data_IF_946694213784
#
_entry.id   IF_946694213784
#
_cell.length_a   1.000
_cell.length_b   1.000
_cell.length_c   1.000
_cell.angle_alpha   90.00
_cell.angle_beta   90.00
_cell.angle_gamma   90.00
#
_symmetry.space_group_name_H-M   'P 1'
#
loop_
_entity.id
_entity.type
_entity.pdbx_description
1 polymer ?
#
# COMPACT_ATOMS: atom_id res chain seq x y z
N UNK A 1 -13.57 -20.95 5.22
CA UNK A 1 -13.46 -19.76 5.29
C UNK A 1 -12.41 -18.91 5.69
N UNK A 2 -11.58 -17.69 5.25
CA UNK A 2 -10.89 -16.62 5.13
C UNK A 2 -11.04 -16.08 5.95
N UNK A 3 -10.14 -15.67 6.36
CA UNK A 3 -10.32 -14.36 7.92
C UNK A 3 -10.93 -13.16 7.50
N UNK A 4 -10.50 -13.27 5.94
CA UNK A 4 -11.32 -11.91 5.19
C UNK A 4 -12.68 -11.70 5.05
N UNK A 5 -12.88 -13.17 5.24
CA UNK A 5 -14.83 -13.57 5.04
C UNK A 5 -15.35 -12.87 6.35
N UNK A 6 -14.68 -13.25 7.40
CA UNK A 6 -15.05 -12.83 8.77
C UNK A 6 -14.78 -11.26 9.63
N UNK A 7 -14.43 -10.40 8.20
CA UNK A 7 -14.13 -8.63 8.67
C UNK A 7 -15.45 -8.41 8.36
N UNK A 8 -15.83 -6.92 9.35
CA UNK A 8 -16.71 -6.09 9.30
C UNK A 8 -16.56 -5.44 7.78
N UNK A 9 -18.02 -5.46 7.25
CA UNK A 9 -18.23 -4.72 5.61
C UNK A 9 -17.65 -3.30 5.63
N UNK A 10 -17.18 -2.78 6.72
CA UNK A 10 -16.66 -1.19 6.97
C UNK A 10 -15.14 -1.36 6.28
N UNK A 11 -14.35 -2.98 7.05
CA UNK A 11 -13.21 -2.83 7.12
C UNK A 11 -12.77 -3.56 5.16
N UNK A 12 -13.33 -4.50 5.10
CA UNK A 12 -13.82 -4.42 3.75
C UNK A 12 -13.68 -3.71 2.18
N UNK A 13 -14.94 -2.87 2.82
CA UNK A 13 -14.75 -1.81 1.83
C UNK A 13 -13.39 -0.84 1.97
N UNK A 14 -13.07 -0.29 3.21
CA UNK A 14 -11.36 0.04 3.03
C UNK A 14 -10.18 -0.32 2.48
N UNK A 15 -10.36 -1.62 2.96
CA UNK A 15 -9.49 -2.56 2.01
C UNK A 15 -9.72 -2.17 0.33
N UNK A 16 -11.38 -2.77 -0.28
CA UNK A 16 -10.97 -2.05 -1.60
C UNK A 16 -10.75 -0.94 -2.07
N UNK A 17 -11.15 0.10 -0.85
CA UNK A 17 -10.86 2.08 -1.55
C UNK A 17 -8.86 1.97 -1.50
N UNK A 18 -8.50 1.38 -0.46
CA UNK A 18 -7.31 1.37 -0.93
C UNK A 18 -6.46 0.80 -1.82
N UNK A 19 -6.64 -0.80 -1.99
CA UNK A 19 -6.61 -1.24 -3.17
C UNK A 19 -6.44 -0.75 -4.66
N UNK A 20 -7.39 0.08 -4.78
CA UNK A 20 -7.76 0.60 -5.91
C UNK A 20 -7.33 1.79 -6.15
N UNK A 21 -6.90 2.79 -4.89
CA UNK A 21 -6.09 3.64 -4.69
C UNK A 21 -4.66 3.26 -5.07
N UNK A 22 -3.92 2.01 -5.07
CA UNK A 22 -2.90 1.44 -5.25
C UNK A 22 -2.81 1.30 -6.46
N UNK A 23 -3.51 0.43 -7.45
CA UNK A 23 -3.67 0.38 -8.47
C UNK A 23 -3.62 1.64 -9.43
N UNK A 24 -4.33 2.75 -8.85
CA UNK A 24 -4.47 3.76 -9.55
C UNK A 24 -3.05 4.81 -9.95
N UNK A 25 -2.43 4.32 -8.38
CA UNK A 25 -0.45 5.26 -8.30
C UNK A 25 0.07 4.11 -9.04
N UNK A 26 -0.43 2.87 -9.00
CA UNK A 26 0.33 2.25 -10.85
C UNK A 26 0.80 2.90 -11.68
N UNK A 27 -0.71 3.14 -11.94
CA UNK A 27 -1.03 3.52 -13.73
C UNK A 27 -0.40 5.22 -13.72
N UNK A 28 -0.65 5.71 -12.78
CA UNK A 28 -0.31 7.57 -13.01
C UNK A 28 1.30 7.49 -13.33
N UNK A 29 2.37 6.23 -12.49
CA UNK A 29 3.70 5.75 -12.53
C UNK A 29 3.85 4.94 -13.54
N UNK A 30 2.70 4.60 -14.63
CA UNK A 30 2.90 4.05 -15.88
C UNK A 30 3.52 2.57 -15.59
N UNK A 31 3.40 2.04 -14.32
CA UNK A 31 4.00 0.91 -13.92
C UNK A 31 2.40 -0.10 -14.26
N UNK A 32 2.46 -1.16 -15.07
CA UNK A 32 1.31 -2.29 -14.68
C UNK A 32 1.28 -3.21 -14.30
N UNK A 33 0.06 -3.47 -13.63
CA UNK A 33 0.09 -4.97 -12.06
C UNK A 33 1.13 -5.97 -12.87
N UNK A 34 0.58 -6.57 -13.99
CA UNK A 34 1.10 -7.73 -14.85
C UNK A 34 2.53 -7.65 -14.19
N UNK A 35 3.09 -6.08 -14.89
CA UNK A 35 4.93 -5.85 -14.42
C UNK A 35 5.15 -6.45 -13.06
N UNK A 36 4.49 -5.67 -12.42
CA UNK A 36 4.51 -5.81 -10.90
C UNK A 36 4.80 -7.19 -10.55
N UNK A 37 3.84 -8.49 -11.03
CA UNK A 37 3.84 -9.41 -10.67
C UNK A 37 5.25 -10.14 -11.32
N UNK A 38 5.45 -9.66 -12.64
CA UNK A 38 6.77 -10.54 -12.75
C UNK A 38 7.74 -10.09 -11.83
N UNK A 39 8.05 -8.71 -11.43
CA UNK A 39 9.29 -8.04 -10.60
C UNK A 39 9.01 -9.33 -9.12
N UNK A 40 7.61 -9.74 -8.94
CA UNK A 40 8.08 -10.43 -7.66
C UNK A 40 8.24 -12.05 -7.92
N UNK A 41 8.59 -12.32 -9.44
CA UNK A 41 9.33 -13.74 -9.35
C UNK A 41 10.41 -13.60 -9.34
N UNK A 42 11.50 -12.47 -9.18
CA UNK A 42 12.82 -12.25 -9.22
C UNK A 42 12.77 -12.25 -7.76
N UNK A 43 14.72 -12.76 -7.55
CA UNK A 43 15.16 -12.41 -6.06
C UNK A 43 15.62 -11.24 -5.60
N UNK A 44 15.19 -10.03 -6.41
CA UNK A 44 14.95 -8.63 -6.21
C UNK A 44 13.29 -8.37 -5.56
N UNK A 45 12.21 -9.08 -5.57
CA UNK A 45 11.22 -9.21 -4.92
C UNK A 45 10.76 -8.14 -3.73
N UNK A 46 11.62 -8.43 -2.80
CA UNK A 46 11.96 -7.63 -1.47
C UNK A 46 11.81 -6.47 -1.66
N UNK A 47 12.68 -6.06 -2.22
CA UNK A 47 13.38 -4.78 -2.70
C UNK A 47 12.63 -3.94 -3.06
N UNK A 48 12.24 -4.48 -4.40
CA UNK A 48 10.89 -4.02 -5.21
C UNK A 48 9.56 -3.29 -4.52
N UNK A 49 9.29 -4.69 -4.10
CA UNK A 49 7.78 -4.48 -2.97
C UNK A 49 8.17 -2.83 -1.61
N UNK A 50 9.11 -2.82 -1.33
CA UNK A 50 9.70 -2.17 -0.58
C UNK A 50 9.36 -0.75 -0.72
N UNK A 51 10.02 -0.76 -2.23
CA UNK A 51 9.94 0.39 -3.00
C UNK A 51 8.70 1.36 -3.18
N UNK A 52 8.06 0.41 -4.28
CA UNK A 52 6.63 0.60 -4.42
C UNK A 52 5.62 0.89 -3.25
N UNK A 53 5.66 0.19 -2.20
CA UNK A 53 5.01 0.60 -0.32
C UNK A 53 5.20 1.73 0.09
N UNK A 54 6.76 2.20 -0.45
CA UNK A 54 7.50 3.51 0.24
C UNK A 54 7.09 4.69 -0.71
N UNK A 55 7.25 4.61 -2.14
CA UNK A 55 6.48 5.62 -2.87
C UNK A 55 5.15 5.69 -2.81
N UNK A 56 4.38 4.75 -2.91
CA UNK A 56 2.62 4.71 -2.74
C UNK A 56 2.26 5.64 -1.55
N UNK A 57 3.05 5.38 0.08
CA UNK A 57 3.08 6.07 0.80
C UNK A 57 3.95 7.82 0.84
N UNK A 58 4.48 8.30 0.06
CA UNK A 58 4.76 9.61 -0.24
C UNK A 58 3.60 9.98 -1.32
N UNK A 59 2.88 9.10 -2.28
CA UNK A 59 1.77 9.55 -2.91
C UNK A 59 0.70 10.11 -2.32
N UNK A 60 0.18 9.37 -1.60
CA UNK A 60 -0.97 9.16 -0.42
C UNK A 60 -0.64 10.51 0.57
N UNK A 61 0.69 10.99 0.58
CA UNK A 61 0.98 12.16 1.23
C UNK A 61 0.51 13.30 0.35
N UNK A 62 1.28 13.60 -0.61
CA UNK A 62 1.46 14.67 -1.57
C UNK A 62 0.31 14.50 -2.70
N UNK A 63 -0.52 13.59 -2.55
CA UNK A 63 -1.47 13.58 -3.77
C UNK A 63 -2.65 14.74 -3.31
N UNK A 64 -3.03 15.81 -3.86
CA UNK A 64 -3.75 16.63 -3.72
C UNK A 64 -5.25 15.76 -4.15
N UNK A 65 -6.16 15.89 -3.53
CA UNK A 65 -7.77 15.55 -3.48
C UNK A 65 -8.63 16.29 -4.77
N UNK A 66 -9.80 15.83 -4.60
CA UNK A 66 -10.52 16.95 -6.26
C UNK A 66 -10.72 18.21 -5.84
N UNK A 67 -10.31 18.85 -4.21
CA UNK A 67 -9.98 20.29 -4.01
C UNK A 67 -8.86 21.30 -3.54
N UNK A 68 -7.78 20.55 -4.25
CA UNK A 68 -6.28 20.62 -3.54
C UNK A 68 -6.23 20.41 -2.19
N UNK A 69 -6.93 19.15 -1.68
CA UNK A 69 -6.52 19.11 -0.47
C UNK A 69 -5.58 18.08 -0.34
N UNK A 70 -4.51 18.14 0.76
CA UNK A 70 -3.99 16.93 0.81
C UNK A 70 -4.62 15.86 1.98
N UNK A 71 -4.66 14.19 1.90
CA UNK A 71 -5.47 13.62 2.78
C UNK A 71 -4.57 13.98 4.29
N UNK A 72 -5.80 13.86 4.82
CA UNK A 72 -5.21 14.10 6.53
C UNK A 72 -4.54 13.13 7.03
N UNK A 73 -3.69 13.19 8.00
CA UNK A 73 -2.22 12.21 8.53
C UNK A 73 -3.07 10.99 8.59
N UNK A 74 -4.67 10.96 9.58
CA UNK A 74 -4.87 9.43 9.69
C UNK A 74 -5.81 8.73 8.72
N UNK A 75 -5.94 9.08 7.13
CA UNK A 75 -6.46 8.88 6.05
C UNK A 75 -5.68 8.13 5.61
N UNK A 76 -4.57 8.88 5.61
CA UNK A 76 -2.95 8.28 4.69
C UNK A 76 -2.36 7.38 5.44
N UNK A 77 -2.24 7.17 6.80
CA UNK A 77 -2.30 5.98 7.42
C UNK A 77 -2.92 4.72 7.22
N UNK A 78 -4.65 4.80 7.30
CA UNK A 78 -5.34 3.60 6.97
C UNK A 78 -4.97 3.53 5.50
N UNK A 79 -4.96 4.47 4.44
CA UNK A 79 -4.63 3.65 2.93
C UNK A 79 -3.37 3.20 3.21
N UNK A 80 -2.15 3.47 3.44
CA UNK A 80 -0.91 2.76 3.58
C UNK A 80 -1.12 1.13 4.04
N UNK A 81 -1.64 1.05 5.27
CA UNK A 81 -1.94 0.03 6.39
C UNK A 81 -2.68 -1.09 5.38
N UNK A 82 -4.02 -0.38 4.76
CA UNK A 82 -4.84 -1.74 3.77
C UNK A 82 -4.13 -1.86 2.69
N UNK A 83 -3.23 -0.85 2.23
CA UNK A 83 -2.81 -1.25 0.81
C UNK A 83 -1.64 -2.03 0.58
N UNK A 84 -0.93 -2.11 1.89
CA UNK A 84 0.39 -2.77 2.84
C UNK A 84 -0.20 -4.51 2.51
N UNK A 85 -1.44 -4.54 3.44
CA UNK A 85 -1.93 -6.09 3.89
C UNK A 85 -2.49 -6.92 3.05
N UNK A 86 -3.04 -5.89 1.44
CA UNK A 86 -4.08 -6.44 0.66
C UNK A 86 -2.90 -6.86 -0.17
N UNK A 87 -1.77 -5.53 -0.80
CA UNK A 87 -0.35 -6.10 -1.29
C UNK A 87 0.21 -7.71 -0.52
N UNK A 88 0.09 -7.48 0.20
CA UNK A 88 1.14 -8.96 0.91
C UNK A 88 0.49 -10.26 0.83
N UNK A 89 -1.28 -10.34 0.98
CA UNK A 89 -1.91 -11.38 0.58
C UNK A 89 -2.09 -11.54 -1.37
N UNK A 90 -1.61 -10.96 -2.03
CA UNK A 90 -1.36 -11.12 -3.56
C UNK A 90 -0.12 -11.58 -3.60
N UNK A 91 1.07 -11.25 -2.76
CA UNK A 91 1.96 -12.20 -2.87
C UNK A 91 2.74 -12.66 -1.28
N UNK A 92 2.20 -13.57 -0.84
CA UNK A 92 2.13 -14.45 0.55
C UNK A 92 3.70 -14.70 0.72
N UNK A 93 4.26 -15.10 -0.39
CA UNK A 93 5.67 -15.44 -0.47
C UNK A 93 6.67 -14.64 0.18
N UNK A 94 6.04 -13.56 -0.09
CA UNK A 94 7.64 -12.32 0.53
C UNK A 94 6.92 -11.74 2.02
N UNK A 95 5.82 -12.54 2.29
CA UNK A 95 5.37 -11.72 3.89
C UNK A 95 6.40 -11.75 4.61
N UNK A 96 7.09 -12.98 5.00
CA UNK A 96 7.57 -13.30 6.28
C UNK A 96 9.27 -12.31 6.07
N UNK A 97 9.73 -11.91 5.16
CA UNK A 97 10.76 -11.33 4.45
C UNK A 97 10.73 -9.68 4.93
N UNK A 98 9.42 -9.32 4.06
CA UNK A 98 9.01 -7.74 3.80
C UNK A 98 8.08 -7.12 4.89
N UNK A 99 7.55 -7.92 6.23
CA UNK A 99 7.10 -7.17 6.54
C UNK A 99 7.54 -6.39 8.14
N UNK A 100 8.14 -6.50 8.98
CA UNK A 100 9.58 -6.15 9.75
C UNK A 100 9.69 -5.01 8.77
N UNK A 101 10.09 -4.87 7.54
CA UNK A 101 10.90 -3.70 6.90
C UNK A 101 9.68 -2.55 6.67
N UNK A 102 8.52 -3.15 6.30
CA UNK A 102 7.03 -1.79 5.47
C UNK A 102 6.94 -1.52 7.16
N UNK A 103 6.92 -2.22 8.51
CA UNK A 103 6.49 -2.01 9.28
C UNK A 103 7.50 -0.35 10.14
N UNK A 104 8.65 -1.13 10.09
CA UNK A 104 9.84 0.63 10.10
C UNK A 104 9.45 1.30 9.60
N UNK A 105 9.32 1.56 8.08
CA UNK A 105 8.73 2.17 7.04
C UNK A 105 7.29 2.89 7.20
N UNK A 106 6.21 2.18 7.65
CA UNK A 106 5.14 2.59 8.36
C UNK A 106 5.32 4.00 9.36
N UNK A 107 6.62 2.97 10.59
CA UNK A 107 6.35 4.25 11.19
C UNK A 107 6.89 5.56 11.23
N UNK A 108 7.55 5.53 10.24
CA UNK A 108 8.14 7.19 9.67
C UNK A 108 7.82 7.60 8.80
N UNK A 109 6.79 7.03 8.34
CA UNK A 109 6.00 7.97 7.69
C UNK A 109 4.56 8.43 8.70
N UNK A 110 4.23 7.51 9.81
CA UNK A 110 3.59 7.96 10.36
C UNK A 110 4.59 9.07 11.65
N UNK A 111 5.58 9.31 11.65
CA UNK A 111 6.25 10.36 12.26
C UNK A 111 6.42 11.53 11.35
N UNK A 112 7.09 11.41 9.96
CA UNK A 112 7.21 12.77 8.91
C UNK A 112 6.22 13.13 8.26
N UNK A 113 4.87 12.58 8.18
CA UNK A 113 3.70 13.71 7.94
C UNK A 113 3.06 13.82 9.03
N UNK A 114 3.43 14.71 9.28
CA UNK A 114 2.91 15.68 10.67
C UNK A 114 2.16 16.74 9.54
N UNK A 115 0.63 16.57 9.03
CA UNK A 115 -0.15 17.73 8.76
C UNK A 115 0.11 19.16 9.28
#
# INVERSE_FOLDING_TARGET
MSLNDLAPANTKRARECAARSFLKFLEEESVSWEYLGVCMQRESASLVLEAVVDKFGMYLAFKEGRKGQLLARHSVMQYYRQAKTWLLEQFPQHRAGIDKILLKKGQVLERYYRA
#
